data_IF_854525780632
#
_entry.id   IF_854525780632
#
_cell.length_a   1.000
_cell.length_b   1.000
_cell.length_c   1.000
_cell.angle_alpha   90.00
_cell.angle_beta   90.00
_cell.angle_gamma   90.00
#
_symmetry.space_group_name_H-M   'P 1'
#
loop_
_entity.id
_entity.type
_entity.pdbx_description
1 polymer ?
#
# COMPACT_ATOMS: atom_id res chain seq x y z
N UNK A 1 -34.89 24.83 8.83
CA UNK A 1 -34.80 23.99 7.86
C UNK A 1 -34.06 24.31 6.57
N UNK A 2 -32.79 24.55 6.73
CA UNK A 2 -31.58 24.66 6.08
C UNK A 2 -32.23 23.79 5.25
N UNK A 3 -32.22 23.37 3.83
CA UNK A 3 -32.54 22.62 2.87
C UNK A 3 -30.60 22.49 2.56
N UNK A 4 -30.46 21.44 2.40
CA UNK A 4 -28.85 21.25 2.05
C UNK A 4 -28.76 20.69 0.64
N UNK A 5 -27.86 21.99 0.11
CA UNK A 5 -27.46 21.28 -1.65
C UNK A 5 -27.11 19.83 -1.65
N UNK A 6 -27.56 19.34 -2.72
CA UNK A 6 -27.05 17.93 -3.11
C UNK A 6 -25.95 18.24 -4.03
N UNK A 7 -24.85 17.31 -2.76
CA UNK A 7 -23.66 17.14 -3.39
C UNK A 7 -23.08 16.15 -4.88
N UNK A 8 -22.37 17.44 -5.37
CA UNK A 8 -22.03 16.57 -6.80
C UNK A 8 -20.93 15.63 -6.39
N UNK A 9 -21.13 14.19 -6.70
CA UNK A 9 -20.23 13.48 -5.99
C UNK A 9 -19.08 13.02 -7.19
N UNK A 10 -19.82 13.40 -8.57
CA UNK A 10 -18.49 13.44 -9.52
C UNK A 10 -17.39 14.20 -9.53
N UNK A 11 -17.81 15.71 -8.61
CA UNK A 11 -16.98 16.41 -8.80
C UNK A 11 -16.56 15.96 -7.24
N UNK A 12 -16.54 15.81 -6.03
CA UNK A 12 -16.14 15.15 -5.01
C UNK A 12 -14.84 13.93 -5.38
N UNK A 13 -15.41 13.09 -6.63
CA UNK A 13 -13.93 11.88 -6.97
C UNK A 13 -13.27 12.91 -7.59
N UNK A 14 -13.51 13.63 -8.71
CA UNK A 14 -12.39 14.45 -9.81
C UNK A 14 -11.51 15.30 -8.69
N UNK A 15 -11.93 15.56 -7.21
CA UNK A 15 -10.94 16.28 -6.13
C UNK A 15 -10.25 15.37 -5.71
N UNK A 16 -10.69 13.97 -5.01
CA UNK A 16 -10.11 13.24 -3.95
C UNK A 16 -8.85 12.64 -5.19
N UNK A 17 -9.22 12.13 -6.53
CA UNK A 17 -7.70 12.18 -7.43
C UNK A 17 -6.93 12.63 -7.61
N UNK A 18 -7.51 14.02 -7.70
CA UNK A 18 -6.44 15.21 -7.40
C UNK A 18 -5.79 15.20 -6.02
N UNK A 19 -6.08 14.79 -5.03
CA UNK A 19 -5.44 15.12 -3.87
C UNK A 19 -4.57 13.89 -4.22
N UNK A 20 -4.98 12.60 -4.64
CA UNK A 20 -4.34 11.15 -4.21
C UNK A 20 -2.83 11.32 -5.84
N UNK A 21 -2.99 12.48 -6.60
CA UNK A 21 -1.86 12.34 -7.80
C UNK A 21 -1.22 13.41 -7.42
N UNK A 22 -1.85 14.72 -6.00
CA UNK A 22 -0.84 15.55 -5.89
C UNK A 22 0.20 15.22 -4.64
N UNK A 23 -0.64 13.93 -3.98
CA UNK A 23 0.39 13.16 -3.09
C UNK A 23 1.41 12.45 -3.32
N UNK A 24 0.93 11.44 -4.56
CA UNK A 24 2.22 10.83 -5.09
C UNK A 24 3.37 11.79 -5.60
N UNK A 25 2.85 12.88 -6.70
CA UNK A 25 3.97 13.80 -6.63
C UNK A 25 5.08 14.30 -5.59
N UNK A 26 4.58 14.29 -4.45
CA UNK A 26 5.30 14.79 -3.30
C UNK A 26 6.14 13.68 -2.46
N UNK A 27 5.69 12.98 -2.34
CA UNK A 27 5.90 11.23 -2.50
C UNK A 27 6.89 11.34 -3.07
N UNK A 28 7.28 11.37 -4.58
CA UNK A 28 8.36 11.15 -5.44
C UNK A 28 9.48 12.14 -5.27
N UNK A 29 9.14 13.29 -4.55
CA UNK A 29 10.06 14.07 -3.86
C UNK A 29 10.98 14.21 -2.64
N UNK A 30 10.14 12.96 -2.17
CA UNK A 30 10.95 12.67 -0.76
C UNK A 30 10.19 12.92 0.28
N UNK A 31 8.98 13.36 0.06
CA UNK A 31 8.08 13.83 1.08
C UNK A 31 6.72 12.26 1.66
N UNK A 32 8.06 11.53 2.51
CA UNK A 32 7.30 10.19 2.31
C UNK A 32 5.90 10.29 3.16
N UNK A 33 5.40 11.05 4.13
CA UNK A 33 4.46 11.43 5.19
C UNK A 33 3.61 11.25 4.13
N UNK A 34 3.65 12.21 3.16
CA UNK A 34 2.15 12.12 2.01
C UNK A 34 1.00 10.54 1.80
N UNK A 35 1.98 9.16 2.03
CA UNK A 35 1.79 8.03 1.86
C UNK A 35 0.15 8.01 2.64
N UNK A 36 0.35 8.34 4.23
CA UNK A 36 -0.72 8.64 5.03
C UNK A 36 -2.06 9.35 4.80
N UNK A 37 -1.97 10.54 4.35
CA UNK A 37 -2.52 11.30 2.98
C UNK A 37 -3.39 10.70 2.23
N UNK A 38 -2.47 9.86 1.33
CA UNK A 38 -3.33 8.66 0.24
C UNK A 38 -3.77 8.13 0.83
N UNK A 39 -3.58 7.27 2.28
CA UNK A 39 -4.43 6.39 3.11
C UNK A 39 -5.71 6.98 2.90
N UNK A 40 -5.71 7.94 3.62
CA UNK A 40 -7.21 8.77 4.09
C UNK A 40 -7.77 9.03 2.67
N UNK A 41 -7.37 9.63 1.47
CA UNK A 41 -7.64 9.33 0.44
C UNK A 41 -8.58 8.13 0.18
N UNK A 42 -7.94 7.00 -0.30
CA UNK A 42 -8.40 5.62 -0.30
C UNK A 42 -9.15 5.36 0.59
N UNK A 43 -9.43 5.31 1.66
CA UNK A 43 -10.42 5.38 3.15
C UNK A 43 -11.40 6.18 2.77
N UNK A 44 -11.80 6.87 2.09
CA UNK A 44 -12.78 8.06 1.25
C UNK A 44 -13.30 7.22 -0.02
N UNK A 45 -12.32 7.25 -0.86
CA UNK A 45 -13.05 6.68 -2.06
C UNK A 45 -14.05 5.03 -1.71
N UNK A 46 -12.99 3.89 -0.74
CA UNK A 46 -13.29 2.36 -0.90
C UNK A 46 -14.54 2.12 0.19
N UNK A 47 -14.30 2.81 1.61
CA UNK A 47 -14.18 2.58 2.72
C UNK A 47 -15.84 2.59 2.96
N UNK A 48 -16.64 2.12 3.01
CA UNK A 48 -18.00 2.37 3.90
C UNK A 48 -17.70 1.46 5.30
N UNK A 49 -18.61 2.54 6.39
CA UNK A 49 -18.93 2.09 7.75
C UNK A 49 -20.35 2.87 7.64
N UNK A 50 -21.26 2.38 9.33
CA UNK A 50 -22.47 2.40 9.64
C UNK A 50 -22.74 3.99 9.77
N UNK A 51 -21.58 5.04 9.50
CA UNK A 51 -21.85 6.38 9.85
C UNK A 51 -21.35 7.62 8.46
N UNK A 52 -20.46 6.40 7.38
CA UNK A 52 -20.00 7.38 6.17
C UNK A 52 -20.18 6.24 5.18
N UNK A 53 -20.80 6.85 4.08
CA UNK A 53 -20.97 5.81 2.96
C UNK A 53 -19.48 6.41 1.61
N UNK A 54 -18.99 5.31 1.34
CA UNK A 54 -17.62 5.78 0.29
C UNK A 54 -18.44 6.70 -0.99
N UNK A 55 -17.10 7.15 -1.54
CA UNK A 55 -17.30 8.09 -2.38
C UNK A 55 -17.99 7.07 -3.79
N UNK A 56 -17.47 5.75 -3.69
CA UNK A 56 -17.96 4.89 -4.66
C UNK A 56 -18.95 4.01 -4.47
N UNK A 57 -19.96 3.99 -3.37
CA UNK A 57 -21.12 3.48 -2.87
C UNK A 57 -21.76 4.70 -3.48
N UNK A 58 -21.94 5.98 -2.73
CA UNK A 58 -22.62 7.14 -3.57
C UNK A 58 -23.10 7.35 -5.13
N UNK A 59 -21.92 6.84 -6.04
CA UNK A 59 -22.13 6.58 -7.12
C UNK A 59 -22.30 5.20 -7.96
N UNK A 60 -22.88 4.52 -7.03
CA UNK A 60 -23.47 2.83 -7.15
C UNK A 60 -22.53 2.34 -8.40
N UNK A 61 -20.84 2.58 -8.22
CA UNK A 61 -19.95 2.14 -8.83
C UNK A 61 -19.06 1.01 -8.29
N UNK A 62 -19.16 0.39 -7.15
CA UNK A 62 -18.67 -0.73 -6.87
C UNK A 62 -18.45 -1.93 -7.97
N UNK A 63 -19.14 -1.87 -8.53
CA UNK A 63 -18.88 -3.16 -9.60
C UNK A 63 -17.47 -2.66 -10.49
N UNK A 64 -17.15 -1.42 -10.41
CA UNK A 64 -15.76 -1.44 -11.52
C UNK A 64 -14.74 -2.23 -11.58
N UNK A 65 -13.97 -2.14 -12.41
CA UNK A 65 -12.44 -2.49 -12.03
C UNK A 65 -11.94 -1.89 -12.06
N UNK A 66 -10.43 -2.15 -10.86
CA UNK A 66 -9.55 -1.22 -10.60
C UNK A 66 -8.18 -2.23 -10.85
N UNK A 67 -6.87 -1.34 -11.50
CA UNK A 67 -5.92 -2.00 -11.91
C UNK A 67 -5.07 -2.53 -10.79
N UNK A 68 -4.50 -3.75 -10.53
CA UNK A 68 -3.76 -3.99 -9.69
C UNK A 68 -2.57 -4.75 -10.13
N UNK A 69 -1.08 -4.66 -9.50
CA UNK A 69 -0.17 -4.88 -9.84
C UNK A 69 0.54 -5.91 -8.72
N UNK A 70 -0.69 -6.59 -7.69
CA UNK A 70 -0.29 -7.61 -7.26
C UNK A 70 -0.64 -9.11 -8.43
N UNK A 71 0.19 -10.12 -8.23
CA UNK A 71 0.19 -11.52 -9.19
C UNK A 71 -0.67 -12.11 -8.23
N UNK A 72 -1.73 -12.90 -8.56
CA UNK A 72 -2.42 -13.98 -7.79
C UNK A 72 -1.29 -14.89 -7.27
N UNK A 73 -1.35 -15.36 -6.10
CA UNK A 73 -0.35 -16.42 -5.51
C UNK A 73 -1.28 -17.74 -5.35
N UNK A 74 -0.97 -18.60 -5.34
CA UNK A 74 -1.74 -19.88 -4.81
C UNK A 74 -2.15 -20.18 -3.13
N UNK A 75 -3.39 -20.62 -3.06
CA UNK A 75 -3.57 -20.53 -2.12
C UNK A 75 -3.19 -21.30 -0.47
N UNK A 76 -2.20 -22.11 -1.01
CA UNK A 76 -1.41 -22.81 -0.29
C UNK A 76 0.32 -22.13 0.07
N UNK A 77 0.17 -20.93 -0.13
CA UNK A 77 1.47 -19.92 0.17
C UNK A 77 0.98 -18.85 1.10
N UNK A 78 1.91 -19.71 2.24
CA UNK A 78 1.74 -18.79 3.46
C UNK A 78 2.22 -17.54 4.17
N UNK A 79 3.46 -17.56 3.31
CA UNK A 79 4.50 -16.06 3.54
C UNK A 79 4.62 -15.85 2.57
N UNK A 80 4.88 -14.33 1.87
CA UNK A 80 5.39 -13.61 0.87
C UNK A 80 5.51 -12.08 1.33
N UNK A 81 6.54 -10.91 0.80
CA UNK A 81 6.61 -9.87 0.91
C UNK A 81 5.94 -9.04 0.28
N UNK A 82 5.74 -8.19 0.22
CA UNK A 82 4.84 -7.35 -0.72
C UNK A 82 4.14 -7.25 -1.97
N UNK A 83 3.76 -7.35 -2.41
CA UNK A 83 3.84 -7.62 -4.13
C UNK A 83 4.03 -6.21 -4.53
N UNK A 84 3.04 -4.95 -3.67
CA UNK A 84 3.08 -3.66 -4.86
C UNK A 84 4.43 -2.89 -4.13
N UNK A 85 5.55 -3.64 -3.59
CA UNK A 85 6.88 -2.96 -3.36
C UNK A 85 8.25 -4.11 -3.80
N UNK A 86 8.99 -3.17 -4.16
CA UNK A 86 10.68 -4.15 -4.53
C UNK A 86 11.25 -3.42 -3.58
N UNK A 87 12.12 -4.05 -3.34
CA UNK A 87 13.52 -3.78 -2.65
C UNK A 87 14.84 -3.95 -3.78
N UNK A 88 15.38 -2.50 -3.72
CA UNK A 88 16.55 -2.86 -4.45
C UNK A 88 17.67 -2.45 -3.63
N UNK A 89 18.65 -3.47 -3.92
CA UNK A 89 19.80 -3.71 -3.05
C UNK A 89 20.96 -3.16 -3.66
N UNK A 90 21.96 -2.17 -3.23
CA UNK A 90 23.13 -1.08 -4.03
C UNK A 90 23.97 -2.39 -3.14
N UNK A 91 25.51 -2.73 -3.93
CA UNK A 91 26.41 -3.27 -3.26
C UNK A 91 27.39 -1.88 -3.63
N UNK A 92 28.24 -1.85 -2.77
CA UNK A 92 29.82 -1.12 -2.71
C UNK A 92 30.46 -1.16 -2.05
N UNK A 93 31.70 -1.50 -3.11
CA UNK A 93 33.23 -1.95 -2.29
C UNK A 93 34.10 -0.87 -1.80
N UNK A 94 34.15 -0.58 -0.64
CA UNK A 94 35.07 0.28 0.22
C UNK A 94 35.99 0.17 1.12
N UNK A 95 37.19 -0.14 0.34
CA UNK A 95 38.86 -0.79 0.57
C UNK A 95 38.25 -2.58 0.57
N UNK A 96 38.40 -3.07 1.96
CA UNK A 96 37.90 -4.74 2.08
C UNK A 96 36.83 -4.51 2.75
N UNK A 97 35.69 -3.48 2.65
CA UNK A 97 34.59 -3.92 2.76
C UNK A 97 33.61 -3.82 1.90
N UNK A 98 32.46 -4.69 2.05
CA UNK A 98 31.18 -4.31 1.17
C UNK A 98 30.26 -3.70 2.08
N UNK A 99 30.17 -2.04 1.63
CA UNK A 99 28.59 -1.41 2.39
C UNK A 99 27.71 -1.91 1.07
N UNK A 100 26.61 -1.97 1.98
CA UNK A 100 25.24 -2.20 1.35
C UNK A 100 24.26 -1.22 1.23
N UNK A 101 23.29 -0.68 0.25
CA UNK A 101 22.20 0.51 0.70
C UNK A 101 21.08 -0.41 -0.04
N UNK A 102 20.24 -0.23 1.22
CA UNK A 102 18.80 -1.08 0.64
C UNK A 102 17.93 -0.01 0.60
N UNK A 103 16.85 0.07 -0.74
CA UNK A 103 15.88 1.14 -0.90
C UNK A 103 14.60 0.33 -1.54
N UNK A 104 13.43 0.71 -0.79
CA UNK A 104 11.94 0.18 -1.21
C UNK A 104 11.80 1.35 -2.15
N UNK A 105 11.33 0.49 -2.78
CA UNK A 105 10.78 0.81 -4.35
C UNK A 105 9.22 0.64 -4.53
N UNK A 106 8.14 1.82 -5.10
CA UNK A 106 6.60 0.96 -5.60
C UNK A 106 7.04 0.16 -6.86
N UNK A 107 6.52 -0.40 -7.26
CA UNK A 107 6.68 -1.52 -8.69
C UNK A 107 6.03 -0.31 -9.70
N UNK A 108 5.62 1.11 -9.33
CA UNK A 108 4.94 2.08 -10.55
C UNK A 108 4.11 1.37 -11.15
N UNK A 109 3.83 1.83 -12.90
CA UNK A 109 2.60 1.56 -13.85
C UNK A 109 3.02 0.57 -14.56
N UNK A 110 4.33 0.51 -14.57
CA UNK A 110 4.99 -0.83 -15.44
C UNK A 110 4.57 -2.31 -14.26
N UNK A 111 4.18 -1.88 -13.05
CA UNK A 111 4.03 -2.92 -12.35
C UNK A 111 2.60 -3.23 -12.13
N UNK A 112 2.03 -2.86 -13.16
CA UNK A 112 0.16 -2.90 -13.24
C UNK A 112 0.14 -4.45 -13.82
N UNK A 113 -0.47 -5.16 -13.91
CA UNK A 113 -0.83 -6.55 -14.11
C UNK A 113 -1.90 -6.90 -14.27
N UNK A 114 -2.62 -6.46 -13.68
CA UNK A 114 -4.76 -7.38 -14.12
C UNK A 114 -5.27 -5.52 -14.08
N UNK A 115 -7.06 -6.02 -13.98
CA UNK A 115 -7.76 -5.20 -13.53
C UNK A 115 -8.33 -6.63 -13.21
N UNK A 116 -8.90 -5.96 -11.54
CA UNK A 116 -10.06 -7.30 -10.97
C UNK A 116 -11.88 -5.90 -10.04
N UNK A 117 -12.20 -6.12 -9.78
CA UNK A 117 -13.19 -5.91 -9.22
C UNK A 117 -13.09 -4.96 -7.64
N UNK A 118 -13.60 -3.93 -7.30
CA UNK A 118 -13.45 -2.92 -6.84
C UNK A 118 -12.66 -3.89 -5.11
N UNK A 119 -14.37 -4.76 -5.38
CA UNK A 119 -14.40 -5.73 -3.85
C UNK A 119 -13.21 -6.42 -4.18
N UNK A 120 -12.84 -7.30 -4.54
CA UNK A 120 -11.56 -8.16 -4.75
C UNK A 120 -10.47 -7.16 -4.33
N UNK A 121 -10.20 -6.39 -5.15
CA UNK A 121 -8.85 -5.18 -4.99
C UNK A 121 -8.99 -4.78 -3.54
N UNK A 122 -9.94 -3.97 -3.14
CA UNK A 122 -9.88 -3.78 -1.42
C UNK A 122 -9.38 -5.15 -0.44
N UNK A 123 -10.42 -6.22 -0.70
CA UNK A 123 -9.77 -7.19 0.31
C UNK A 123 -8.75 -7.97 0.44
N UNK A 124 -7.97 -8.05 -1.07
CA UNK A 124 -7.28 -8.71 -1.51
C UNK A 124 -5.86 -8.90 -0.53
N UNK A 125 -5.28 -9.79 -0.23
CA UNK A 125 -4.12 -10.06 0.59
C UNK A 125 -2.76 -9.69 -0.08
N UNK A 126 -1.95 -9.00 0.08
CA UNK A 126 -0.79 -8.37 -0.71
C UNK A 126 0.22 -8.36 -0.24
N UNK A 127 0.64 -8.97 1.34
CA UNK A 127 1.39 -9.74 1.85
C UNK A 127 1.22 -10.43 3.11
N UNK A 128 2.01 -11.65 3.29
CA UNK A 128 1.74 -12.75 4.36
C UNK A 128 3.04 -12.52 5.04
N UNK A 129 2.71 -12.28 6.33
CA UNK A 129 4.33 -12.30 7.35
C UNK A 129 3.80 -13.55 8.24
N UNK A 130 4.95 -13.69 9.07
CA UNK A 130 4.30 -14.17 10.65
C UNK A 130 4.29 -13.42 11.47
N UNK A 131 3.60 -12.09 10.97
CA UNK A 131 2.96 -11.47 12.00
C UNK A 131 1.83 -10.89 11.79
N UNK A 132 1.33 -11.93 10.68
CA UNK A 132 0.11 -11.83 10.18
C UNK A 132 -0.56 -11.56 8.41
N UNK A 133 -1.18 -11.48 8.21
CA UNK A 133 -1.75 -11.58 7.17
C UNK A 133 -2.35 -10.04 7.04
N UNK A 134 -1.69 -9.04 5.65
CA UNK A 134 -1.43 -7.51 5.38
C UNK A 134 -2.61 -7.68 3.72
N UNK A 135 -3.80 -6.87 3.98
CA UNK A 135 -5.13 -6.56 2.79
C UNK A 135 -4.47 -5.02 2.43
N UNK A 136 -4.77 -4.37 1.49
CA UNK A 136 -5.03 -3.00 1.40
C UNK A 136 -5.91 -2.11 1.90
N UNK A 137 -7.24 -3.23 2.20
CA UNK A 137 -7.85 -2.73 3.55
C UNK A 137 -7.27 -2.37 4.61
N UNK A 138 -7.05 -3.61 4.76
CA UNK A 138 -6.12 -3.56 6.37
C UNK A 138 -4.79 -2.31 6.58
N UNK A 139 -4.33 -2.13 5.41
CA UNK A 139 -3.08 -1.44 5.70
C UNK A 139 -3.56 0.36 5.39
N UNK A 140 -4.65 0.56 4.74
CA UNK A 140 -5.20 2.05 4.40
C UNK A 140 -5.76 2.14 5.75
N UNK A 141 -6.61 0.98 6.54
CA UNK A 141 -7.69 1.74 7.55
C UNK A 141 -6.68 2.09 8.94
N UNK A 142 -5.50 1.08 8.87
CA UNK A 142 -4.55 1.54 9.74
C UNK A 142 -3.72 2.67 10.11
N UNK A 143 -3.70 3.07 8.89
CA UNK A 143 -2.23 4.23 8.19
C UNK A 143 -3.38 5.38 8.33
N UNK A 144 -4.63 5.53 8.19
CA UNK A 144 -5.78 6.62 8.15
C UNK A 144 -6.28 6.73 9.49
N UNK A 145 -6.71 5.18 10.30
CA UNK A 145 -7.62 5.57 11.43
C UNK A 145 -6.64 6.04 12.42
N UNK A 146 -5.72 5.19 12.57
CA UNK A 146 -4.58 5.08 13.85
C UNK A 146 -3.59 5.96 13.85
N UNK A 147 -2.31 6.20 12.70
CA UNK A 147 -1.25 6.62 12.52
C UNK A 147 -1.01 8.22 11.91
N UNK A 148 -2.16 8.74 11.97
CA UNK A 148 -2.26 10.04 11.76
C UNK A 148 -2.50 10.61 10.03
N UNK A 149 -2.94 9.86 9.43
CA UNK A 149 -3.74 9.86 8.10
C UNK A 149 -4.76 10.74 8.29
N UNK A 150 -6.08 10.73 9.11
CA UNK A 150 -7.75 11.22 9.74
C UNK A 150 -7.40 11.30 10.88
N UNK A 151 -7.16 9.93 11.83
CA UNK A 151 -7.10 10.19 13.40
C UNK A 151 -5.49 9.36 13.87
N UNK A 152 -5.22 9.77 15.08
CA UNK A 152 -4.30 9.02 15.86
C UNK A 152 -4.73 8.12 17.12
N UNK A 153 -4.28 7.06 17.37
CA UNK A 153 -4.48 6.22 18.07
C UNK A 153 -3.95 6.33 18.84
N UNK A 154 -3.66 6.00 20.78
CA UNK A 154 -2.82 5.65 21.34
C UNK A 154 -2.08 4.29 21.31
N UNK A 155 -2.82 3.30 20.35
CA UNK A 155 -2.21 2.07 20.39
C UNK A 155 -2.00 1.82 18.75
N UNK A 156 -0.96 1.23 18.17
CA UNK A 156 -1.20 0.37 16.74
C UNK A 156 -1.79 -0.84 16.52
N UNK A 157 -2.05 -1.65 16.07
CA UNK A 157 -2.31 -3.11 15.77
C UNK A 157 -0.53 -3.57 15.73
N UNK A 158 -0.88 -5.05 16.99
CA UNK A 158 0.73 -5.02 16.66
C UNK A 158 0.97 -5.78 15.18
N UNK A 159 0.40 -5.98 14.41
CA UNK A 159 0.91 -6.51 13.09
C UNK A 159 1.01 -4.88 11.82
N UNK A 160 0.53 -4.04 12.12
CA UNK A 160 0.98 -2.81 11.57
C UNK A 160 2.09 -2.16 12.21
N UNK A 161 2.49 -2.50 13.41
CA UNK A 161 3.38 -1.56 14.53
C UNK A 161 4.64 -2.09 13.82
N UNK A 162 4.81 -3.60 13.64
CA UNK A 162 5.83 -3.94 12.44
C UNK A 162 6.32 -3.64 11.45
N UNK A 163 5.50 -3.06 10.74
CA UNK A 163 5.29 -2.21 9.23
C UNK A 163 5.64 -1.00 9.87
N UNK A 164 5.42 -0.03 10.59
CA UNK A 164 5.94 1.11 11.20
C UNK A 164 7.42 0.93 11.90
N UNK A 165 7.89 0.35 12.24
CA UNK A 165 9.27 -0.08 13.03
C UNK A 165 10.49 -0.80 12.00
N UNK A 166 9.71 -1.18 10.91
CA UNK A 166 10.50 -2.07 9.91
C UNK A 166 10.93 -3.77 10.36
N UNK A 167 10.18 -4.14 11.38
CA UNK A 167 10.38 -5.24 11.91
C UNK A 167 9.74 -6.28 11.05
N UNK A 168 9.14 -6.35 9.64
CA UNK A 168 8.26 -7.12 8.96
C UNK A 168 8.91 -8.18 8.58
N UNK A 169 8.49 -9.04 9.77
CA UNK A 169 9.85 -10.60 9.09
C UNK A 169 9.40 -11.37 7.78
N UNK A 170 10.10 -11.24 7.24
CA UNK A 170 10.23 -11.51 5.42
C UNK A 170 11.17 -12.81 5.40
N UNK A 171 10.80 -14.10 5.42
CA UNK A 171 11.40 -15.27 5.63
C UNK A 171 11.72 -15.36 3.80
N UNK A 172 13.52 -15.64 3.38
CA UNK A 172 13.74 -15.81 2.27
C UNK A 172 13.89 -17.12 1.80
N UNK A 173 12.69 -18.15 2.01
CA UNK A 173 12.97 -19.77 2.08
C UNK A 173 13.94 -20.26 1.24
N UNK A 174 14.75 -20.98 1.86
CA UNK A 174 16.14 -21.98 0.86
C UNK A 174 15.40 -22.05 -0.46
N UNK A 175 16.40 -22.20 -1.28
CA UNK A 175 15.49 -22.64 -3.13
C UNK A 175 15.19 -24.22 -2.82
N UNK A 176 15.24 -25.11 -1.67
CA UNK A 176 14.75 -26.75 -1.75
C UNK A 176 12.95 -26.02 -1.48
N UNK A 177 12.37 -25.34 -1.77
CA UNK A 177 10.63 -25.49 -1.23
C UNK A 177 9.99 -25.10 -3.37
N UNK A 178 9.68 -25.87 -4.02
CA UNK A 178 8.63 -26.22 -4.90
C UNK A 178 8.20 -25.14 -4.94
N UNK A 179 7.76 -24.11 -6.27
CA UNK A 179 6.73 -22.91 -6.23
C UNK A 179 7.51 -21.43 -5.68
N UNK A 180 8.66 -21.08 -4.87
CA UNK A 180 9.16 -20.08 -4.65
C UNK A 180 10.14 -19.30 -6.02
N UNK A 181 9.73 -18.43 -6.42
CA UNK A 181 10.85 -17.71 -7.18
C UNK A 181 10.84 -16.43 -5.64
N UNK A 182 12.61 -16.35 -5.64
CA UNK A 182 12.85 -15.48 -5.05
C UNK A 182 14.82 -15.83 -4.48
N UNK A 183 15.62 -14.96 -4.65
CA UNK A 183 16.68 -15.10 -3.98
C UNK A 183 17.08 -14.66 -1.81
N UNK A 184 17.82 -15.47 -1.76
CA UNK A 184 18.29 -15.22 -0.35
C UNK A 184 19.11 -14.00 0.24
N UNK A 185 18.37 -13.43 0.97
CA UNK A 185 19.22 -12.11 1.31
C UNK A 185 19.00 -12.20 2.91
N UNK A 186 20.17 -12.54 3.95
CA UNK A 186 19.51 -12.64 5.53
C UNK A 186 19.65 -11.36 6.28
N UNK A 187 18.28 -10.78 5.76
CA UNK A 187 17.24 -9.81 6.97
C UNK A 187 16.86 -10.28 8.55
N UNK A 188 17.91 -10.09 9.49
CA UNK A 188 17.36 -10.56 10.64
C UNK A 188 16.46 -9.95 11.45
N UNK A 189 15.96 -10.43 12.25
CA UNK A 189 14.69 -10.07 12.37
C UNK A 189 14.38 -9.85 14.02
N UNK A 190 14.44 -9.43 14.46
CA UNK A 190 13.76 -9.00 16.16
C UNK A 190 15.97 -9.05 16.88
N UNK A 191 15.79 -7.62 17.88
CA UNK A 191 16.73 -7.49 18.49
C UNK A 191 17.19 -6.07 18.52
N UNK A 192 17.53 -5.67 19.77
CA UNK A 192 18.13 -3.79 19.30
C UNK A 192 19.30 -4.55 18.21
N UNK A 193 19.23 -3.02 16.88
CA UNK A 193 20.00 -3.97 15.93
C UNK A 193 21.26 -4.23 15.98
N UNK A 194 21.56 -5.05 15.59
CA UNK A 194 23.43 -4.88 15.62
C UNK A 194 24.23 -4.13 15.10
N UNK A 195 25.04 -3.62 15.19
CA UNK A 195 25.94 -2.56 14.91
C UNK A 195 26.62 -3.01 13.05
N UNK A 196 25.56 -3.04 11.99
CA UNK A 196 25.81 -2.79 10.78
C UNK A 196 24.21 -3.50 9.69
N UNK A 197 23.30 -3.66 10.67
CA UNK A 197 22.16 -3.94 10.12
C UNK A 197 21.07 -2.75 9.50
N UNK A 198 20.44 -2.48 8.32
CA UNK A 198 19.23 -1.71 7.74
C UNK A 198 18.24 -2.02 8.10
N UNK A 199 17.06 -1.07 9.00
CA UNK A 199 16.08 -1.46 9.42
C UNK A 199 15.34 -0.18 7.98
N UNK A 200 14.13 -0.45 7.39
CA UNK A 200 13.33 0.56 6.64
C UNK A 200 12.31 0.51 7.62
N UNK A 201 11.94 1.79 8.32
CA UNK A 201 10.81 2.40 9.02
C UNK A 201 9.99 2.44 7.79
N UNK A 202 8.74 2.17 8.34
CA UNK A 202 7.50 2.54 7.34
C UNK A 202 7.65 1.92 5.61
N UNK A 203 7.79 0.85 6.00
CA UNK A 203 8.24 0.29 4.20
C UNK A 203 6.74 0.27 3.57
N UNK A 204 5.69 -0.40 4.18
CA UNK A 204 4.23 0.03 3.69
C UNK A 204 3.98 1.19 3.18
N UNK A 205 4.54 2.71 3.05
CA UNK A 205 4.56 3.35 2.60
C UNK A 205 4.51 3.81 1.18
N UNK A 206 5.65 2.39 0.47
CA UNK A 206 5.51 2.30 -0.42
C UNK A 206 4.22 1.63 -1.24
N UNK A 207 3.69 0.64 -0.64
CA UNK A 207 2.72 -0.04 -0.95
C UNK A 207 1.11 1.12 -0.83
N UNK A 208 1.12 1.76 -0.15
CA UNK A 208 0.27 2.91 -0.01
C UNK A 208 0.07 3.59 -1.08
N UNK A 209 1.50 4.22 -1.59
CA UNK A 209 1.84 5.11 -2.71
C UNK A 209 1.55 4.04 -4.08
N UNK A 210 1.57 2.19 -3.83
CA UNK A 210 1.55 2.05 -5.21
C UNK A 210 -0.05 1.98 -5.27
N UNK A 211 -0.79 1.38 -4.31
CA UNK A 211 -2.21 1.92 -4.28
C UNK A 211 -2.77 3.10 -4.81
N UNK A 212 -2.43 4.04 -4.57
CA UNK A 212 -2.51 5.40 -5.55
C UNK A 212 -1.81 4.87 -6.94
N UNK A 213 -1.25 4.89 -7.36
CA UNK A 213 -0.82 4.25 -8.83
C UNK A 213 -1.50 3.56 -9.17
N UNK A 214 -2.38 2.33 -8.50
CA UNK A 214 -3.39 1.70 -9.35
C UNK A 214 -4.38 2.39 -9.70
N UNK A 215 -4.99 2.97 -8.08
CA UNK A 215 -6.22 3.73 -8.63
C UNK A 215 -6.47 4.96 -9.39
N UNK A 216 -5.17 5.77 -9.70
CA UNK A 216 -5.07 6.60 -11.11
C UNK A 216 -4.45 6.41 -12.25
N UNK A 217 -4.62 4.94 -12.32
CA UNK A 217 -4.38 4.30 -13.69
C UNK A 217 -5.52 3.40 -14.03
N UNK A 218 -6.78 3.40 -13.22
CA UNK A 218 -7.81 2.86 -13.30
C UNK A 218 -8.77 3.15 -14.13
N UNK A 219 -8.95 2.60 -15.28
CA UNK A 219 -10.02 3.70 -16.62
C UNK A 219 -11.63 3.74 -16.23
N UNK A 220 -11.91 2.44 -15.40
CA UNK A 220 -12.82 2.22 -15.96
C UNK A 220 -13.80 3.47 -14.25
N UNK A 221 -12.85 4.10 -13.34
CA UNK A 221 -13.08 4.88 -12.07
C UNK A 221 -12.97 6.02 -12.91
N UNK A 222 -11.68 6.57 -13.80
CA UNK A 222 -11.78 7.70 -14.33
C UNK A 222 -12.55 7.95 -15.18
N UNK A 223 -13.40 7.23 -16.20
CA UNK A 223 -14.56 7.66 -16.39
C UNK A 223 -15.37 7.70 -15.84
N UNK A 224 -15.63 7.54 -14.61
CA UNK A 224 -16.90 8.22 -13.91
C UNK A 224 -16.65 9.52 -13.25
N UNK A 225 -15.45 10.17 -13.79
CA UNK A 225 -15.61 11.54 -13.65
C UNK A 225 -16.21 12.75 -14.96
N UNK A 226 -16.61 11.67 -15.88
CA UNK A 226 -17.15 12.20 -17.10
C UNK A 226 -15.89 12.79 -18.01
N UNK A 227 -16.20 12.61 -19.68
CA UNK A 227 -15.14 13.45 -20.24
C UNK A 227 -15.17 15.16 -19.83
N UNK A 228 -13.87 15.34 -19.62
CA UNK A 228 -13.40 16.95 -19.21
C UNK A 228 -13.62 17.73 -20.14
#
# INVERSE_FOLDING_TARGET
>A
NKSAAPQDFKLQLRRQLRFLETSCQQYDKGEFDEALRMATTLRVLFHDTKNSVSLLSHLDAKHIHLASSHEPRDEDVVMYTSSLSMIRANFERVGEQIEFTIIPLPVGVTGIKRHVPVKEWWTETIMKTGDGDYSRRSMVLWAANKDGGAHVDHELPPAYFSLVQGNVNGALAPDSTPNMVGFVIDIRMGGAPQPGEQVIPNSHFNDLYQMAVEVLNSPELLALCGDS
#
